data_IF_040543906270
#
_entry.id   IF_040543906270
#
_cell.length_a   1.000
_cell.length_b   1.000
_cell.length_c   1.000
_cell.angle_alpha   90.00
_cell.angle_beta   90.00
_cell.angle_gamma   90.00
#
_symmetry.space_group_name_H-M   'P 1'
#
loop_
_entity.id
_entity.type
_entity.pdbx_description
1 polymer ?
#
# COMPACT_ATOMS: atom_id res chain seq x y z
N UNK A 1 -0.34 -27.38 11.67
CA UNK A 1 -1.60 -27.58 11.19
C UNK A 1 -1.57 -28.11 9.37
N UNK A 2 -1.85 -28.62 8.69
CA UNK A 2 -2.18 -29.06 7.20
C UNK A 2 -1.84 -28.21 6.25
N UNK A 3 -0.93 -27.95 5.16
CA UNK A 3 -0.67 -26.94 4.02
C UNK A 3 -1.84 -27.87 3.12
N UNK A 4 -2.86 -27.08 2.91
CA UNK A 4 -3.49 -27.81 1.91
C UNK A 4 -5.10 -26.82 2.18
N UNK A 5 -4.94 -25.67 1.69
CA UNK A 5 -6.24 -24.85 1.09
C UNK A 5 -6.44 -23.82 0.16
N UNK A 6 -5.10 -22.62 -0.13
CA UNK A 6 -5.01 -21.82 -1.08
C UNK A 6 -6.04 -22.08 -2.17
N UNK A 7 -6.52 -23.50 -2.73
CA UNK A 7 -6.58 -23.65 -3.72
C UNK A 7 -8.14 -22.78 -4.82
N UNK A 8 -8.76 -21.83 -3.67
CA UNK A 8 -9.77 -21.43 -3.78
C UNK A 8 -9.75 -20.14 -3.49
N UNK A 9 -9.38 -18.93 -3.47
CA UNK A 9 -9.08 -17.74 -3.83
C UNK A 9 -9.51 -17.48 -5.09
N UNK A 10 -10.61 -16.45 -5.23
CA UNK A 10 -10.68 -15.51 -6.63
C UNK A 10 -10.62 -14.00 -6.34
N UNK A 11 -9.62 -13.68 -6.68
CA UNK A 11 -8.65 -12.25 -6.71
C UNK A 11 -10.09 -11.22 -7.85
N UNK A 12 -10.75 -10.49 -7.06
CA UNK A 12 -11.12 -9.32 -7.38
C UNK A 12 -10.64 -7.88 -7.15
N UNK A 13 -10.05 -7.54 -8.18
CA UNK A 13 -9.34 -5.94 -7.79
C UNK A 13 -9.70 -5.33 -8.19
N UNK A 14 -9.96 -4.43 -7.04
CA UNK A 14 -11.19 -3.33 -6.65
C UNK A 14 -10.38 -2.03 -7.21
N UNK A 15 -9.21 -2.01 -7.18
CA UNK A 15 -8.29 -0.79 -7.48
C UNK A 15 -7.45 -0.75 -8.45
N UNK A 16 -8.14 -1.12 -9.89
CA UNK A 16 -7.21 -1.13 -11.06
C UNK A 16 -7.28 0.46 -12.42
N UNK A 17 -6.47 0.56 -12.83
CA UNK A 17 -6.46 1.80 -13.88
C UNK A 17 -5.90 1.11 -15.42
N UNK A 18 -6.15 1.64 -16.24
CA UNK A 18 -6.17 1.83 -18.01
C UNK A 18 -5.64 2.94 -18.23
N UNK A 19 -4.81 3.10 -19.31
CA UNK A 19 -4.67 4.44 -20.17
C UNK A 19 -3.14 4.68 -20.02
N UNK A 20 -2.55 6.02 -20.54
CA UNK A 20 -1.31 6.21 -20.22
C UNK A 20 -1.73 8.29 -19.70
N UNK A 21 -0.83 8.62 -18.62
CA UNK A 21 -0.75 9.65 -18.62
C UNK A 21 -0.02 10.69 -18.50
N UNK A 22 0.03 11.93 -18.42
CA UNK A 22 1.17 12.99 -18.12
C UNK A 22 2.76 11.92 -18.08
N UNK A 23 2.97 11.00 -17.27
CA UNK A 23 3.89 10.27 -16.59
C UNK A 23 3.44 8.47 -17.00
N UNK A 24 4.79 8.58 -17.71
CA UNK A 24 4.34 6.87 -18.07
C UNK A 24 5.79 6.21 -17.39
N UNK A 25 6.12 5.26 -17.00
CA UNK A 25 7.21 4.11 -16.48
C UNK A 25 7.32 2.89 -16.99
N UNK A 26 8.66 2.35 -17.65
CA UNK A 26 8.61 1.05 -17.74
C UNK A 26 7.89 -0.08 -17.27
N UNK A 27 7.36 -0.62 -18.39
CA UNK A 27 6.22 -1.89 -17.68
C UNK A 27 5.11 -1.56 -17.46
N UNK A 28 4.48 0.07 -17.48
CA UNK A 28 3.09 0.44 -17.22
C UNK A 28 2.48 -0.52 -18.38
N UNK A 29 1.30 -1.56 -17.43
CA UNK A 29 -0.19 -1.36 -18.61
C UNK A 29 -0.99 -0.44 -19.00
N UNK A 30 -0.90 0.16 -20.29
CA UNK A 30 -1.76 0.84 -20.81
C UNK A 30 -2.78 0.39 -21.08
N UNK A 31 -2.87 -0.78 -22.01
CA UNK A 31 -4.23 -1.04 -22.70
C UNK A 31 -5.08 -2.34 -21.65
N UNK A 32 -6.37 -2.48 -21.85
CA UNK A 32 -7.29 -3.43 -21.70
C UNK A 32 -6.49 -4.86 -21.68
N UNK A 33 -5.51 -4.92 -23.20
CA UNK A 33 -5.10 -6.74 -23.35
C UNK A 33 -3.61 -6.59 -22.37
N UNK A 34 -3.14 -5.49 -22.26
CA UNK A 34 -1.41 -5.41 -21.12
C UNK A 34 -2.25 -6.03 -19.65
N UNK A 35 -3.36 -5.19 -19.38
CA UNK A 35 -3.82 -5.13 -18.00
C UNK A 35 -4.46 -6.55 -17.81
N UNK A 36 -5.13 -7.19 -18.75
CA UNK A 36 -5.47 -8.92 -19.06
C UNK A 36 -3.93 -9.82 -18.37
N UNK A 37 -2.97 -9.33 -19.40
CA UNK A 37 -2.17 -10.17 -19.20
C UNK A 37 -1.35 -10.34 -17.88
N UNK A 38 -1.37 -9.30 -17.08
CA UNK A 38 -0.79 -8.76 -16.05
C UNK A 38 -1.69 -9.36 -14.69
N UNK A 39 -2.79 -9.35 -15.33
CA UNK A 39 -4.09 -9.86 -14.16
C UNK A 39 -3.73 -11.86 -14.38
N UNK A 40 -3.21 -12.12 -15.83
CA UNK A 40 -3.23 -14.04 -15.92
C UNK A 40 -1.95 -14.15 -14.83
N UNK A 41 -0.75 -13.16 -15.95
CA UNK A 41 0.35 -13.51 -14.38
C UNK A 41 0.44 -13.64 -13.60
N UNK A 42 -0.54 -12.55 -12.05
CA UNK A 42 -0.52 -12.98 -11.22
C UNK A 42 -1.60 -13.33 -10.62
N UNK A 43 -2.60 -13.96 -11.58
CA UNK A 43 -3.42 -14.70 -10.70
C UNK A 43 -4.77 -13.80 -10.38
N UNK A 44 -5.47 -13.17 -11.13
CA UNK A 44 -6.12 -12.24 -10.86
C UNK A 44 -7.45 -12.17 -11.88
N UNK A 45 -9.07 -12.73 -11.19
CA UNK A 45 -9.59 -12.54 -11.98
C UNK A 45 -10.93 -11.60 -12.80
N UNK A 46 -10.83 -11.04 -12.06
CA UNK A 46 -11.46 -9.86 -12.35
C UNK A 46 -11.06 -8.58 -11.90
N UNK A 47 -10.75 -7.19 -12.45
CA UNK A 47 -10.69 -6.02 -12.10
C UNK A 47 -12.07 -4.86 -12.37
N UNK A 48 -12.08 -4.06 -11.08
CA UNK A 48 -12.86 -2.88 -11.49
C UNK A 48 -11.51 -1.53 -11.87
N UNK A 49 -12.22 -1.36 -13.50
CA UNK A 49 -11.13 -0.50 -14.20
C UNK A 49 -11.39 0.87 -13.88
N UNK A 50 -10.96 1.92 -13.80
CA UNK A 50 -11.02 3.38 -14.12
C UNK A 50 -10.08 3.63 -14.77
N UNK A 51 -10.07 4.79 -15.41
CA UNK A 51 -9.35 5.58 -16.69
C UNK A 51 -8.64 6.50 -15.99
N UNK A 52 -6.81 6.39 -16.10
CA UNK A 52 -5.93 7.41 -15.77
C UNK A 52 -6.40 8.96 -16.21
N UNK A 53 -6.66 9.27 -17.34
CA UNK A 53 -6.65 10.26 -17.85
C UNK A 53 -8.44 10.93 -17.35
N UNK A 54 -9.16 10.39 -16.54
CA UNK A 54 -10.36 10.72 -15.99
C UNK A 54 -10.43 11.11 -14.77
N UNK A 55 -8.88 10.64 -14.01
CA UNK A 55 -8.21 11.00 -12.14
C UNK A 55 -8.02 12.71 -12.73
N UNK A 56 -7.31 13.24 -14.11
CA UNK A 56 -6.86 14.30 -14.00
C UNK A 56 -7.27 15.03 -15.07
N UNK A 57 -8.03 14.39 -15.81
CA UNK A 57 -9.08 15.45 -16.84
C UNK A 57 -10.44 15.40 -16.77
N UNK A 58 -11.08 15.52 -18.26
CA UNK A 58 -12.54 15.48 -18.57
C UNK A 58 -13.11 14.03 -17.64
N UNK A 59 -13.47 13.94 -16.63
CA UNK A 59 -14.22 12.63 -16.11
C UNK A 59 -15.11 11.93 -17.34
N UNK A 60 -16.00 12.56 -17.56
CA UNK A 60 -16.90 12.26 -18.49
C UNK A 60 -16.67 11.78 -19.57
N UNK A 61 -15.85 12.45 -20.35
CA UNK A 61 -15.22 11.94 -21.75
C UNK A 61 -14.45 10.35 -21.47
N UNK A 62 -13.58 10.43 -20.59
CA UNK A 62 -12.83 9.51 -20.21
C UNK A 62 -13.84 8.35 -19.55
N UNK A 63 -14.47 8.28 -19.02
CA UNK A 63 -15.64 7.30 -18.47
C UNK A 63 -15.92 6.92 -19.69
N UNK A 64 -16.52 7.63 -20.88
CA UNK A 64 -17.53 7.11 -21.54
C UNK A 64 -15.90 6.27 -23.04
N UNK A 65 -14.77 6.61 -22.94
CA UNK A 65 -14.00 5.98 -23.32
C UNK A 65 -13.37 4.74 -22.81
N UNK A 66 -13.56 4.80 -21.23
CA UNK A 66 -13.26 3.35 -20.69
C UNK A 66 -14.18 2.70 -20.73
N UNK A 67 -15.79 2.54 -20.68
CA UNK A 67 -16.39 2.13 -20.92
C UNK A 67 -16.48 1.30 -22.08
N UNK A 68 -15.61 2.32 -23.42
CA UNK A 68 -16.13 1.56 -24.77
C UNK A 68 -15.17 0.83 -24.96
N UNK A 69 -13.46 1.02 -24.34
CA UNK A 69 -12.42 0.51 -24.66
C UNK A 69 -12.63 -1.20 -23.54
N UNK A 70 -12.85 -1.18 -22.77
CA UNK A 70 -13.17 -2.49 -21.79
C UNK A 70 -14.50 -3.39 -21.64
N UNK A 71 -15.33 -3.02 -22.61
CA UNK A 71 -16.63 -3.59 -23.24
C UNK A 71 -16.28 -4.81 -23.97
N UNK A 72 -15.29 -5.50 -24.28
CA UNK A 72 -15.17 -6.61 -25.58
C UNK A 72 -14.45 -7.83 -24.36
N UNK A 73 -14.06 -7.47 -22.94
CA UNK A 73 -13.71 -7.78 -22.04
C UNK A 73 -14.51 -8.16 -20.77
N UNK A 74 -15.33 -7.33 -21.14
CA UNK A 74 -16.60 -8.38 -19.63
C UNK A 74 -16.89 -9.29 -19.57
N UNK A 75 -16.82 -9.94 -18.45
CA UNK A 75 -16.97 -9.82 -17.76
C UNK A 75 -15.61 -9.11 -16.47
N UNK A 76 -14.51 -9.81 -16.65
CA UNK A 76 -12.86 -9.52 -16.36
C UNK A 76 -12.54 -8.69 -16.18
N UNK A 77 -13.02 -6.54 -17.22
CA UNK A 77 -12.84 -5.88 -16.84
C UNK A 77 -14.63 -4.94 -16.56
N UNK A 78 -14.17 -4.90 -15.69
CA UNK A 78 -15.88 -4.30 -14.95
C UNK A 78 -15.10 -3.11 -14.89
N UNK A 79 -16.05 -1.74 -15.52
CA UNK A 79 -16.51 -0.34 -15.50
C UNK A 79 -16.37 0.47 -13.89
N UNK A 80 -15.42 1.00 -13.59
CA UNK A 80 -15.25 1.80 -11.97
C UNK A 80 -15.35 3.41 -12.13
N UNK A 81 -16.55 3.89 -13.10
CA UNK A 81 -16.09 5.53 -13.37
C UNK A 81 -15.65 6.35 -12.68
N UNK A 82 -14.61 7.56 -12.66
CA UNK A 82 -14.35 8.45 -11.21
C UNK A 82 -15.35 9.60 -11.89
N UNK A 83 -15.97 9.99 -11.03
CA UNK A 83 -17.33 10.89 -10.52
C UNK A 83 -16.84 11.93 -10.20
N UNK A 84 -17.18 13.31 -10.51
CA UNK A 84 -16.92 14.80 -10.20
C UNK A 84 -18.37 15.05 -9.88
N UNK A 85 -18.37 16.19 -9.06
CA UNK A 85 -20.10 16.74 -9.08
C UNK A 85 -20.54 18.02 -9.90
N UNK A 86 -21.48 17.47 -10.33
CA UNK A 86 -21.81 18.41 -11.82
C UNK A 86 -21.88 19.56 -11.48
N UNK A 87 -22.16 20.42 -10.38
CA UNK A 87 -21.92 22.31 -10.65
C UNK A 87 -20.84 22.85 -12.00
N UNK A 88 -20.08 22.24 -11.96
CA UNK A 88 -19.06 23.10 -13.58
C UNK A 88 -20.14 22.86 -15.11
N UNK A 89 -21.11 21.28 -14.98
CA UNK A 89 -21.53 21.04 -16.22
C UNK A 89 -20.89 19.78 -16.60
N UNK A 90 -19.48 19.26 -16.18
CA UNK A 90 -18.58 18.12 -16.66
C UNK A 90 -19.91 17.21 -16.74
N UNK A 91 -20.69 16.87 -15.69
CA UNK A 91 -21.53 15.63 -15.44
C UNK A 91 -22.76 16.06 -15.24
N UNK A 92 -23.40 15.32 -15.76
CA UNK A 92 -25.36 15.20 -15.24
C UNK A 92 -25.68 15.69 -13.79
N UNK A 93 -26.16 15.75 -13.63
CA UNK A 93 -27.57 15.79 -12.39
C UNK A 93 -27.43 14.36 -11.67
N UNK A 94 -26.65 14.16 -10.52
CA UNK A 94 -26.91 12.81 -10.11
C UNK A 94 -27.97 11.79 -10.15
N UNK A 95 -28.99 12.46 -10.01
CA UNK A 95 -30.14 12.07 -9.96
C UNK A 95 -30.82 11.40 -11.43
N UNK A 96 -29.95 11.36 -12.34
CA UNK A 96 -29.81 11.40 -14.32
C UNK A 96 -28.83 10.09 -14.66
N UNK A 97 -28.25 10.37 -13.54
CA UNK A 97 -26.52 9.74 -14.08
C UNK A 97 -26.41 8.69 -13.46
N UNK A 98 -26.51 8.38 -12.10
CA UNK A 98 -26.79 7.23 -11.44
C UNK A 98 -27.16 6.24 -12.08
N UNK A 99 -28.67 6.61 -12.62
CA UNK A 99 -29.30 5.45 -13.00
C UNK A 99 -29.13 5.30 -14.37
N UNK A 100 -28.56 6.19 -15.31
CA UNK A 100 -27.66 5.99 -16.68
C UNK A 100 -26.42 4.89 -16.30
N UNK A 101 -25.49 5.28 -15.57
CA UNK A 101 -24.64 4.36 -15.14
C UNK A 101 -24.61 2.88 -14.87
N UNK A 102 -25.69 2.65 -13.43
CA UNK A 102 -26.26 1.08 -13.09
C UNK A 102 -26.78 0.52 -14.57
N UNK A 103 -27.79 0.96 -14.99
CA UNK A 103 -28.25 0.59 -16.45
C UNK A 103 -27.51 0.21 -17.39
N UNK A 104 -26.28 0.79 -17.67
CA UNK A 104 -24.74 0.86 -18.22
C UNK A 104 -23.85 -0.53 -17.68
N UNK A 105 -24.09 -0.94 -16.72
CA UNK A 105 -23.39 -1.91 -16.11
C UNK A 105 -22.56 -1.75 -14.30
N UNK A 106 -22.48 -0.26 -14.63
CA UNK A 106 -21.51 -0.29 -13.44
C UNK A 106 -22.25 -0.15 -12.20
N UNK A 107 -21.20 -0.73 -11.36
CA UNK A 107 -21.53 -1.61 -10.09
C UNK A 107 -20.16 -1.13 -8.80
N UNK A 108 -19.72 -0.03 -9.14
CA UNK A 108 -18.65 1.02 -8.45
C UNK A 108 -18.53 1.79 -9.17
N UNK A 109 -18.43 2.97 -8.37
CA UNK A 109 -18.15 4.03 -8.80
C UNK A 109 -16.63 4.93 -7.75
N UNK A 110 -15.90 5.43 -8.87
CA UNK A 110 -14.39 6.04 -7.96
C UNK A 110 -14.37 7.72 -7.98
N UNK A 111 -14.42 8.06 -6.75
CA UNK A 111 -13.97 9.75 -6.13
C UNK A 111 -12.83 9.94 -5.81
N UNK A 112 -11.79 11.14 -6.40
CA UNK A 112 -10.64 11.26 -6.89
C UNK A 112 -10.47 12.50 -6.14
N UNK A 113 -10.82 13.18 -4.39
CA UNK A 113 -10.85 14.63 -4.68
C UNK A 113 -9.27 15.20 -4.65
N UNK A 114 -8.40 14.61 -4.36
CA UNK A 114 -6.88 14.58 -4.26
C UNK A 114 -6.49 14.60 -5.41
N UNK A 115 -7.32 14.47 -6.02
CA UNK A 115 -6.21 14.50 -7.77
C UNK A 115 -6.09 15.96 -8.30
N UNK A 116 -5.50 16.54 -9.42
CA UNK A 116 -4.92 17.22 -9.90
C UNK A 116 -6.22 18.47 -9.90
N UNK A 117 -7.32 18.23 -10.35
CA UNK A 117 -8.27 18.95 -9.81
C UNK A 117 -8.95 19.53 -8.53
N UNK A 118 -8.90 18.49 -7.77
CA UNK A 118 -8.78 18.72 -6.30
C UNK A 118 -10.06 19.63 -5.77
N UNK A 119 -10.66 18.79 -5.18
CA UNK A 119 -12.12 19.49 -4.83
C UNK A 119 -13.10 18.90 -2.95
N UNK A 120 -13.44 19.60 -2.84
CA UNK A 120 -13.87 19.25 -1.04
C UNK A 120 -15.57 18.31 -1.04
N UNK A 121 -14.88 17.74 0.21
CA UNK A 121 -16.38 16.81 0.42
C UNK A 121 -17.31 17.05 1.30
N UNK A 122 -17.44 18.34 1.25
CA UNK A 122 -18.09 19.05 2.43
C UNK A 122 -19.60 18.93 1.79
N UNK A 123 -20.72 18.59 2.40
CA UNK A 123 -22.25 18.21 2.41
C UNK A 123 -22.57 19.43 1.09
N UNK A 124 -22.06 20.95 0.92
CA UNK A 124 -23.00 21.49 0.16
C UNK A 124 -22.33 21.07 -1.28
N UNK A 125 -21.43 20.50 -1.27
CA UNK A 125 -20.36 20.58 -2.87
C UNK A 125 -20.98 19.04 -3.24
N UNK A 126 -20.51 18.10 -2.08
CA UNK A 126 -20.93 16.58 -2.38
C UNK A 126 -22.21 15.82 -2.48
N UNK A 127 -23.15 16.51 -1.37
CA UNK A 127 -24.13 16.17 -0.58
C UNK A 127 -25.35 15.12 -1.95
N UNK A 128 -25.89 16.18 -2.94
CA UNK A 128 -26.52 15.39 -3.81
C UNK A 128 -26.31 14.31 -4.57
N UNK A 129 -24.35 14.04 -4.85
CA UNK A 129 -23.87 13.07 -5.33
C UNK A 129 -23.78 11.74 -4.24
N UNK A 130 -23.11 11.88 -3.22
CA UNK A 130 -23.65 11.06 -2.00
C UNK A 130 -25.05 10.86 -1.73
N UNK A 131 -25.61 11.73 -1.66
CA UNK A 131 -27.84 10.93 -1.23
C UNK A 131 -27.26 10.19 -2.69
N UNK A 132 -27.06 10.52 -3.55
CA UNK A 132 -27.87 9.77 -4.73
C UNK A 132 -27.30 7.93 -4.85
N UNK A 133 -25.59 8.57 -4.57
CA UNK A 133 -24.99 6.72 -4.06
C UNK A 133 -25.26 6.28 -3.42
N UNK A 134 -25.56 6.97 -2.06
CA UNK A 134 -26.35 6.45 -1.01
C UNK A 134 -27.75 5.43 -1.11
N UNK A 135 -28.63 6.40 -1.71
CA UNK A 135 -30.16 5.59 -2.60
C UNK A 135 -29.80 4.41 -3.13
N UNK A 136 -28.87 4.64 -4.15
CA UNK A 136 -28.82 3.06 -5.13
C UNK A 136 -27.65 2.08 -4.32
N UNK A 137 -27.80 2.59 -2.89
CA UNK A 137 -26.12 1.76 -2.35
C UNK A 137 -25.00 1.25 -3.46
N UNK A 138 -24.56 2.26 -4.46
CA UNK A 138 -23.22 1.69 -5.09
C UNK A 138 -22.19 2.14 -4.30
N UNK A 139 -21.47 0.89 -3.94
CA UNK A 139 -20.22 1.39 -3.82
C UNK A 139 -19.30 2.29 -4.36
N UNK A 140 -18.52 3.19 -3.75
CA UNK A 140 -17.85 4.52 -3.71
C UNK A 140 -16.44 4.24 -3.07
N UNK A 141 -15.44 4.10 -4.40
CA UNK A 141 -14.20 4.37 -3.84
C UNK A 141 -13.99 5.16 -3.91
N UNK A 142 -12.93 6.22 -2.47
CA UNK A 142 -12.52 7.25 -2.37
C UNK A 142 -10.88 7.43 -1.93
N UNK A 143 -10.08 8.17 -2.55
CA UNK A 143 -8.91 8.22 -3.10
C UNK A 143 -8.46 8.81 -1.83
N UNK A 144 -7.76 8.77 -0.60
CA UNK A 144 -7.36 9.66 0.12
C UNK A 144 -5.75 10.09 0.03
N UNK A 145 -4.55 9.48 -0.11
CA UNK A 145 -3.70 9.63 -0.81
C UNK A 145 -3.02 10.20 0.57
N UNK A 146 -1.49 10.34 0.34
CA UNK A 146 -0.71 10.61 1.18
C UNK A 146 -0.75 12.51 2.07
N UNK A 147 -0.88 13.08 1.25
CA UNK A 147 -1.22 14.50 1.36
C UNK A 147 -2.98 14.47 1.35
N UNK A 148 -3.28 14.58 2.41
CA UNK A 148 -5.01 14.23 2.57
C UNK A 148 -5.45 16.36 1.91
N UNK A 149 -5.88 16.10 0.88
CA UNK A 149 -6.79 17.55 0.21
C UNK A 149 -8.10 17.42 0.76
N UNK A 150 -8.21 15.64 1.03
CA UNK A 150 -9.54 15.46 1.66
C UNK A 150 -9.37 14.98 3.42
N UNK A 151 -9.93 16.10 4.31
CA UNK A 151 -9.39 15.92 5.93
C UNK A 151 -10.25 14.12 6.28
N UNK A 152 -9.81 13.58 7.74
CA UNK A 152 -10.23 12.52 7.84
C UNK A 152 -11.68 12.88 9.02
N UNK A 153 -11.83 14.54 9.19
CA UNK A 153 -13.34 14.85 9.43
C UNK A 153 -14.28 14.53 8.72
N UNK A 154 -13.55 14.99 7.50
CA UNK A 154 -14.62 15.31 6.27
C UNK A 154 -14.99 14.04 5.71
N UNK A 155 -14.18 12.64 5.91
CA UNK A 155 -14.57 11.44 5.98
C UNK A 155 -15.53 10.89 6.99
N UNK A 156 -15.16 11.10 7.95
CA UNK A 156 -16.00 11.10 9.15
C UNK A 156 -17.64 11.60 9.06
N UNK A 157 -17.60 12.72 8.30
CA UNK A 157 -18.37 13.71 8.26
C UNK A 157 -19.78 13.08 7.35
N UNK A 158 -18.67 12.58 5.78
CA UNK A 158 -19.37 11.43 4.74
C UNK A 158 -20.18 10.10 5.55
N UNK A 159 -19.87 9.65 6.12
CA UNK A 159 -19.81 8.53 6.90
C UNK A 159 -21.42 8.41 7.59
N UNK A 160 -21.10 9.36 8.30
CA UNK A 160 -21.84 10.04 9.03
C UNK A 160 -23.57 10.72 8.94
N UNK A 161 -23.11 10.56 7.78
CA UNK A 161 -24.37 11.39 6.70
C UNK A 161 -24.91 10.61 6.31
N UNK A 162 -23.91 9.56 5.61
CA UNK A 162 -24.78 8.42 4.43
C UNK A 162 -23.92 7.46 4.94
N UNK A 163 -24.63 6.47 6.29
CA UNK A 163 -24.35 5.50 6.85
C UNK A 163 -24.88 4.00 5.80
N UNK A 164 -25.61 4.78 4.98
CA UNK A 164 -26.22 2.77 4.02
C UNK A 164 -25.33 3.16 2.61
N UNK A 165 -23.84 4.13 2.44
CA UNK A 165 -23.13 3.89 1.40
C UNK A 165 -22.35 3.52 1.61
N UNK A 166 -21.44 2.49 0.92
CA UNK A 166 -20.38 1.69 0.98
C UNK A 166 -19.49 1.94 0.61
N UNK A 167 -18.33 3.15 1.44
CA UNK A 167 -17.15 3.72 1.55
C UNK A 167 -16.06 2.94 1.19
N UNK A 168 -15.72 2.90 -0.02
CA UNK A 168 -14.35 2.08 0.46
C UNK A 168 -13.02 3.28 -0.13
N UNK A 169 -12.28 3.04 1.10
CA UNK A 169 -10.90 4.08 1.30
C UNK A 169 -9.67 3.58 0.56
N UNK A 170 -9.62 3.96 -0.75
CA UNK A 170 -8.14 3.38 -1.68
C UNK A 170 -7.06 4.74 -1.37
N UNK A 171 -5.61 4.11 -1.07
CA UNK A 171 -4.45 5.03 -0.95
C UNK A 171 -3.99 5.19 0.95
N UNK A 172 -4.87 4.43 1.33
CA UNK A 172 -4.95 4.77 3.18
C UNK A 172 -3.15 4.73 3.56
N UNK A 173 -2.68 5.48 4.29
CA UNK A 173 -1.11 5.55 4.43
C UNK A 173 -1.29 4.21 5.67
N UNK A 174 0.04 3.79 5.67
CA UNK A 174 0.19 2.66 7.00
C UNK A 174 0.38 3.57 8.27
N UNK A 175 0.86 4.89 8.17
CA UNK A 175 0.86 4.91 9.75
C UNK A 175 -0.22 5.94 10.19
N UNK A 176 -1.90 5.68 9.75
CA UNK A 176 -2.67 6.12 10.45
C UNK A 176 -3.67 5.74 11.26
N UNK A 177 -3.55 4.03 11.91
CA UNK A 177 -4.05 3.68 12.71
C UNK A 177 -4.89 3.73 14.19
N UNK A 178 -3.83 4.71 14.26
CA UNK A 178 -4.89 5.20 15.88
C UNK A 178 -6.06 5.73 15.33
N UNK A 179 -6.24 6.80 14.22
CA UNK A 179 -7.00 7.36 13.75
C UNK A 179 -8.38 6.44 12.78
N UNK A 180 -7.78 5.64 12.11
CA UNK A 180 -8.40 4.83 11.32
C UNK A 180 -9.49 3.94 11.91
N UNK A 181 -8.54 3.02 13.12
CA UNK A 181 -9.41 2.24 13.74
C UNK A 181 -10.74 2.91 14.74
N UNK A 182 -10.58 4.29 15.23
CA UNK A 182 -11.44 4.86 15.71
C UNK A 182 -12.80 5.32 14.46
N UNK A 183 -12.26 5.68 13.36
CA UNK A 183 -13.45 5.91 12.43
C UNK A 183 -13.76 4.40 12.23
N UNK A 184 -13.36 3.51 11.98
CA UNK A 184 -13.96 2.16 10.87
C UNK A 184 -14.68 1.20 12.51
N UNK A 185 -14.59 1.89 14.03
CA UNK A 185 -15.21 1.50 14.58
C UNK A 185 -16.82 2.19 14.92
N UNK A 186 -16.57 3.57 14.75
CA UNK A 186 -17.91 4.33 14.21
C UNK A 186 -18.92 3.71 13.36
N UNK A 187 -18.44 4.04 11.82
CA UNK A 187 -18.98 3.36 10.67
C UNK A 187 -18.79 2.39 10.26
N UNK A 188 -19.85 1.88 10.41
CA UNK A 188 -19.86 0.51 10.06
C UNK A 188 -19.97 0.19 8.18
N UNK A 189 -20.14 1.74 7.53
CA UNK A 189 -19.56 1.21 6.52
C UNK A 189 -18.85 2.09 5.72
N UNK A 190 -17.50 1.76 6.24
CA UNK A 190 -16.39 2.06 6.06
C UNK A 190 -15.66 0.93 5.50
N UNK A 191 -14.99 0.88 4.41
CA UNK A 191 -14.12 -0.34 4.23
C UNK A 191 -12.27 0.23 3.82
N UNK A 192 -12.03 -0.88 3.80
CA UNK A 192 -10.42 -0.55 3.41
C UNK A 192 -9.84 -1.24 2.50
N UNK A 193 -9.30 -0.52 1.39
CA UNK A 193 -8.41 -1.37 0.42
C UNK A 193 -6.96 -1.32 0.48
N UNK A 194 -6.76 -3.31 0.01
CA UNK A 194 -5.07 -3.11 0.39
C UNK A 194 -3.89 -2.82 -0.12
N UNK A 195 -3.97 -2.01 -0.91
CA UNK A 195 -2.84 -1.79 -1.97
C UNK A 195 -1.87 -0.91 -1.79
N UNK A 196 -2.01 -0.13 -0.58
CA UNK A 196 -1.59 1.10 0.35
C UNK A 196 -1.19 0.98 1.53
N UNK A 197 -2.17 0.33 2.03
CA UNK A 197 -2.29 -0.12 3.62
C UNK A 197 -1.48 -0.81 4.27
N UNK A 198 -0.08 -1.28 3.84
CA UNK A 198 0.95 -2.41 4.00
C UNK A 198 1.67 -1.96 5.53
N UNK A 199 0.27 -2.19 6.59
CA UNK A 199 1.19 -2.48 8.07
C UNK A 199 1.46 -3.68 8.08
N UNK A 200 2.43 -3.90 8.63
CA UNK A 200 3.01 -5.32 9.03
C UNK A 200 1.64 -5.92 9.93
N UNK A 201 0.99 -7.18 9.69
CA UNK A 201 -0.11 -7.50 9.99
C UNK A 201 -1.16 -7.23 10.05
N UNK A 202 -1.37 -6.16 9.26
CA UNK A 202 -3.00 -5.65 9.02
C UNK A 202 -3.74 -6.26 8.68
N UNK A 203 -4.22 -6.94 7.73
CA UNK A 203 -5.18 -8.38 7.37
C UNK A 203 -5.95 -8.44 8.90
N UNK A 204 -4.78 -9.14 9.64
CA UNK A 204 -5.23 -10.03 11.07
C UNK A 204 -5.71 -9.00 11.76
N UNK A 205 -4.74 -7.65 12.22
CA UNK A 205 -5.37 -6.73 13.18
C UNK A 205 -6.63 -5.81 12.59
N UNK A 206 -7.01 -5.89 11.35
CA UNK A 206 -8.16 -5.25 10.76
C UNK A 206 -8.99 -6.46 11.27
N UNK A 207 -9.44 -7.56 10.88
CA UNK A 207 -10.54 -9.10 11.02
C UNK A 207 -10.16 -9.18 12.12
N UNK A 208 -9.55 -9.24 13.36
CA UNK A 208 -9.88 -9.47 14.73
C UNK A 208 -10.47 -8.40 15.41
N UNK A 209 -10.37 -6.89 15.06
CA UNK A 209 -11.21 -5.83 15.54
C UNK A 209 -12.52 -5.32 14.84
N UNK A 210 -12.57 -5.87 13.64
CA UNK A 210 -14.02 -5.32 12.75
C UNK A 210 -14.09 -6.10 11.86
N UNK A 211 -13.70 -7.53 11.88
CA UNK A 211 -13.89 -8.39 10.87
C UNK A 211 -13.40 -8.44 9.50
N UNK A 212 -12.92 -9.32 8.73
CA UNK A 212 -12.72 -9.63 7.86
C UNK A 212 -13.47 -9.00 6.70
N UNK A 213 -14.68 -8.95 6.65
CA UNK A 213 -15.76 -8.59 5.99
C UNK A 213 -15.62 -6.64 5.72
N UNK A 214 -14.81 -6.25 6.34
CA UNK A 214 -14.30 -4.84 6.45
C UNK A 214 -12.98 -4.63 5.35
N UNK A 215 -12.08 -5.38 4.77
CA UNK A 215 -11.25 -5.52 3.95
C UNK A 215 -11.63 -5.70 2.37
N UNK A 216 -10.84 -4.76 1.14
CA UNK A 216 -10.96 -4.89 0.14
C UNK A 216 -9.96 -5.19 -0.62
N UNK A 217 -9.87 -6.22 -1.26
CA UNK A 217 -8.42 -6.52 -2.08
C UNK A 217 -8.62 -5.36 -3.38
N UNK A 218 -7.13 -4.78 -3.20
CA UNK A 218 -7.02 -4.15 -4.23
C UNK A 218 -5.44 -4.42 -4.87
N UNK A 219 -4.84 -3.98 -5.88
CA UNK A 219 -3.37 -3.95 -6.23
C UNK A 219 -2.83 -2.46 -6.41
N UNK A 220 -3.70 -1.42 -6.40
CA UNK A 220 -2.91 -0.21 -7.52
C UNK A 220 -2.57 -0.24 -8.98
N UNK A 221 -2.89 -1.46 -9.30
CA UNK A 221 -2.41 -1.22 -11.03
C UNK A 221 -2.75 0.04 -11.86
N UNK A 222 -1.64 0.70 -12.62
CA UNK A 222 -0.59 -0.08 -12.93
C UNK A 222 0.79 0.76 -12.02
N UNK A 223 0.49 1.60 -11.15
CA UNK A 223 1.59 2.00 -10.13
C UNK A 223 2.67 1.13 -9.51
N UNK A 224 1.90 0.19 -9.10
CA UNK A 224 2.02 -0.71 -8.02
C UNK A 224 2.00 -1.73 -8.01
N UNK A 225 3.30 -3.23 -8.09
CA UNK A 225 3.15 -4.61 -8.21
C UNK A 225 2.19 -4.74 -8.13
N UNK A 226 1.39 -5.98 -8.17
CA UNK A 226 0.36 -6.73 -7.90
C UNK A 226 0.56 -7.70 -6.89
N UNK A 227 1.97 -8.14 -6.97
CA UNK A 227 2.34 -9.44 -6.27
C UNK A 227 2.47 -8.99 -4.48
N UNK A 228 2.35 -7.88 -4.33
CA UNK A 228 3.01 -7.43 -2.66
C UNK A 228 1.20 -7.64 -2.15
N UNK A 229 0.28 -7.43 -3.12
CA UNK A 229 -0.86 -7.15 -2.92
C UNK A 229 -1.26 -8.79 -2.35
N UNK A 230 -1.55 -9.62 -3.73
CA UNK A 230 -1.98 -10.84 -3.64
C UNK A 230 -1.15 -11.97 -2.32
N UNK A 231 0.55 -11.29 -2.25
CA UNK A 231 0.78 -11.75 -1.19
C UNK A 231 0.38 -11.76 0.06
N UNK A 232 -0.06 -10.40 0.17
CA UNK A 232 -0.80 -9.91 1.54
C UNK A 232 -2.13 -10.86 1.53
N UNK A 233 -2.69 -11.47 0.94
CA UNK A 233 -4.00 -11.78 1.44
C UNK A 233 -3.45 -13.13 1.70
N UNK A 234 -2.50 -13.95 0.90
CA UNK A 234 -2.58 -15.41 0.54
C UNK A 234 -1.39 -16.13 1.42
N UNK A 235 -0.89 -14.78 2.10
CA UNK A 235 0.15 -15.25 3.44
C UNK A 235 -0.40 -14.89 4.54
N UNK A 236 -1.12 -14.26 4.50
CA UNK A 236 -1.94 -14.18 6.08
C UNK A 236 -2.26 -15.02 6.75
N UNK A 237 -2.27 -14.82 8.13
CA UNK A 237 -2.51 -16.06 9.07
C UNK A 237 -4.00 -15.98 9.30
N UNK A 238 -5.08 -15.67 8.42
CA UNK A 238 -6.30 -15.62 8.19
C UNK A 238 -6.94 -16.83 7.78
N UNK A 239 -7.86 -17.34 8.52
CA UNK A 239 -8.65 -18.57 7.91
C UNK A 239 -9.13 -18.46 5.79
N UNK A 240 -9.47 -19.69 5.63
CA UNK A 240 -9.20 -19.77 4.16
C UNK A 240 -10.73 -18.57 3.92
N UNK A 241 -11.60 -18.73 4.80
CA UNK A 241 -12.95 -17.97 4.79
C UNK A 241 -12.60 -16.52 4.71
N UNK A 242 -12.32 -16.14 5.68
CA UNK A 242 -11.40 -14.74 5.85
C UNK A 242 -10.60 -14.36 4.37
N UNK A 243 -9.55 -15.11 4.00
CA UNK A 243 -8.77 -14.81 2.82
C UNK A 243 -10.17 -14.67 1.66
N UNK A 244 -10.86 -15.59 1.39
CA UNK A 244 -11.71 -15.40 0.06
C UNK A 244 -12.83 -14.49 0.31
N UNK A 245 -13.00 -13.92 1.59
CA UNK A 245 -13.81 -12.40 1.54
C UNK A 245 -13.11 -11.25 1.36
N UNK A 246 -11.53 -11.78 1.88
CA UNK A 246 -11.07 -10.12 1.19
C UNK A 246 -10.48 -10.28 -0.12
N UNK A 247 -10.40 -11.58 -0.85
CA UNK A 247 -9.80 -11.85 -1.99
C UNK A 247 -10.82 -11.32 -3.22
N UNK A 248 -11.87 -11.20 -2.71
CA UNK A 248 -13.05 -10.69 -3.91
C UNK A 248 -14.70 -11.35 -3.45
N UNK A 249 -14.53 -12.00 -2.18
CA UNK A 249 -16.15 -11.95 -1.66
C UNK A 249 -16.91 -10.76 -1.24
N UNK A 250 -15.86 -9.55 -0.40
CA UNK A 250 -16.61 -8.60 -0.08
C UNK A 250 -17.02 -7.92 -1.39
N UNK A 251 -15.82 -7.34 -2.33
CA UNK A 251 -16.32 -6.44 -2.97
C UNK A 251 -17.24 -7.11 -4.03
N UNK A 252 -17.66 -8.54 -4.17
CA UNK A 252 -18.46 -8.72 -4.75
C UNK A 252 -20.23 -9.08 -4.18
N UNK A 253 -19.91 -8.82 -2.98
CA UNK A 253 -21.31 -8.68 -1.94
C UNK A 253 -21.44 -7.14 -1.98
N UNK A 254 -20.68 -6.24 -2.42
CA UNK A 254 -20.89 -5.07 -2.41
C UNK A 254 -21.91 -4.73 -3.58
N UNK A 255 -21.13 -5.07 -4.97
CA UNK A 255 -21.81 -4.50 -6.20
C UNK A 255 -22.98 -5.64 -6.05
N UNK A 256 -23.31 -6.82 -5.55
CA UNK A 256 -24.14 -7.43 -6.05
C UNK A 256 -25.73 -6.58 -4.49
N UNK A 257 -25.11 -5.72 -4.12
CA UNK A 257 -25.78 -5.04 -3.37
C UNK A 257 -26.69 -3.74 -3.85
N UNK A 258 -26.03 -3.65 -4.94
CA UNK A 258 -26.84 -1.84 -6.11
C UNK A 258 -28.30 -2.23 -6.21
N UNK A 259 -29.17 -1.40 -5.50
CA UNK A 259 -30.27 -1.29 -5.85
C UNK A 259 -30.82 -0.59 -6.75
N UNK A 260 -32.01 -1.40 -8.21
CA UNK A 260 -32.23 -1.22 -9.16
C UNK A 260 -31.43 -2.04 -10.39
N UNK A 261 -30.82 -2.98 -10.30
CA UNK A 261 -30.23 -3.92 -10.96
C UNK A 261 -30.16 -5.25 -11.17
N UNK A 262 -30.36 -6.51 -12.13
CA UNK A 262 -29.92 -7.47 -11.72
C UNK A 262 -28.65 -8.01 -11.65
N UNK A 263 -27.65 -9.41 -10.82
CA UNK A 263 -26.69 -9.56 -10.10
C UNK A 263 -25.79 -9.62 -11.16
N UNK A 264 -24.53 -9.11 -11.43
CA UNK A 264 -23.85 -9.37 -12.21
C UNK A 264 -23.39 -10.95 -12.21
N UNK A 265 -23.34 -11.67 -13.42
CA UNK A 265 -22.85 -13.20 -13.34
C UNK A 265 -21.31 -12.80 -13.61
N UNK A 266 -20.53 -12.50 -12.67
CA UNK A 266 -19.31 -12.96 -11.88
C UNK A 266 -18.56 -13.85 -13.07
N UNK A 267 -17.58 -14.24 -13.63
CA UNK A 267 -17.00 -14.99 -14.26
C UNK A 267 -16.82 -16.45 -13.41
N UNK A 268 -17.19 -17.76 -13.36
CA UNK A 268 -16.63 -18.55 -12.43
C UNK A 268 -15.02 -18.49 -12.58
N UNK A 269 -14.80 -18.75 -11.54
CA UNK A 269 -12.99 -18.99 -10.87
C UNK A 269 -12.64 -19.83 -11.84
N UNK A 270 -11.08 -19.81 -12.12
CA UNK A 270 -10.42 -20.96 -13.54
C UNK A 270 -9.86 -21.39 -12.30
N UNK A 271 -9.75 -22.63 -12.72
CA UNK A 271 -8.92 -23.72 -11.97
C UNK A 271 -7.76 -23.41 -11.91
N UNK A 272 -7.26 -23.22 -10.81
CA UNK A 272 -5.56 -22.62 -10.39
C UNK A 272 -4.87 -23.69 -9.91
N UNK A 273 -3.82 -23.89 -10.85
CA UNK A 273 -2.42 -24.41 -10.27
C UNK A 273 -1.93 -23.24 -9.08
N UNK A 274 -2.42 -23.63 -7.99
CA UNK A 274 -1.92 -22.92 -7.23
C UNK A 274 -1.02 -23.93 -7.27
N UNK A 275 0.48 -22.94 -7.29
CA UNK A 275 1.69 -23.82 -6.97
C UNK A 275 1.22 -23.19 -5.00
N UNK A 276 1.27 -24.48 -4.20
CA UNK A 276 0.93 -24.53 -2.63
C UNK A 276 1.32 -23.70 -2.21
N UNK A 277 0.60 -23.14 -1.05
CA UNK A 277 1.71 -22.22 0.13
C UNK A 277 3.25 -22.94 -0.27
N UNK A 278 3.61 -22.20 -0.92
CA UNK A 278 5.29 -22.55 -0.85
C UNK A 278 6.07 -22.78 -0.48
N UNK A 279 6.00 -23.89 0.56
CA UNK A 279 7.07 -24.34 1.55
C UNK A 279 8.52 -23.87 0.98
N UNK A 280 8.53 -22.33 1.19
CA UNK A 280 9.39 -21.42 0.50
C UNK A 280 9.13 -21.23 -1.13
N UNK A 281 8.95 -20.00 -1.48
CA UNK A 281 9.11 -19.44 -3.10
C UNK A 281 10.15 -20.34 -3.88
N UNK A 282 11.18 -20.33 -3.22
CA UNK A 282 12.66 -20.44 -3.74
C UNK A 282 13.21 -21.13 -2.93
N UNK A 283 13.91 -22.32 -3.06
CA UNK A 283 14.83 -23.08 -2.46
C UNK A 283 16.16 -22.28 -2.20
N UNK A 284 15.93 -21.26 -2.56
CA UNK A 284 17.10 -20.29 -2.43
C UNK A 284 17.07 -19.01 -1.38
N UNK A 285 18.16 -18.94 -1.05
CA UNK A 285 18.78 -18.27 0.42
C UNK A 285 17.75 -16.77 0.10
N UNK A 286 16.95 -15.92 0.87
CA UNK A 286 16.56 -15.07 0.99
C UNK A 286 17.03 -14.22 2.58
N UNK A 287 17.24 -12.85 2.03
CA UNK A 287 17.78 -12.11 2.94
C UNK A 287 17.39 -11.03 2.76
N UNK A 288 16.08 -10.52 3.74
CA UNK A 288 15.19 -9.30 3.95
C UNK A 288 16.32 -8.07 4.38
N UNK A 289 16.85 -6.99 3.28
CA UNK A 289 17.82 -6.05 3.49
C UNK A 289 16.88 -4.80 4.53
N UNK A 290 15.77 -4.79 4.69
CA UNK A 290 15.22 -3.37 5.49
C UNK A 290 14.18 -4.25 6.22
N UNK A 291 14.70 -3.58 7.47
CA UNK A 291 13.68 -3.90 8.18
C UNK A 291 13.94 -3.50 9.80
N UNK A 292 13.05 -2.41 9.90
CA UNK A 292 12.99 -1.51 11.43
C UNK A 292 12.20 -2.58 12.36
N UNK A 293 13.49 -2.62 13.43
CA UNK A 293 12.91 -3.49 14.67
C UNK A 293 12.50 -2.62 16.08
N UNK A 294 11.01 -3.06 16.43
CA UNK A 294 10.51 -2.05 17.11
C UNK A 294 10.35 -2.70 18.24
N UNK A 295 10.24 -1.26 19.50
CA UNK A 295 9.29 -0.66 19.38
C UNK A 295 9.50 1.10 18.95
N UNK A 296 10.21 1.27 18.83
CA UNK A 296 10.58 2.68 18.09
C UNK A 296 9.81 3.31 17.64
N UNK A 297 9.14 4.49 17.84
CA UNK A 297 7.47 5.20 16.57
C UNK A 297 6.87 4.83 16.83
N UNK A 298 5.85 4.11 15.69
CA UNK A 298 4.75 4.28 15.75
C UNK A 298 4.47 2.56 16.02
N UNK A 299 2.96 2.21 16.72
CA UNK A 299 3.05 0.91 17.18
C UNK A 299 3.30 0.24 16.17
N UNK A 300 3.71 -0.51 16.04
CA UNK A 300 3.64 -2.04 14.72
C UNK A 300 3.25 -3.06 15.65
N UNK A 301 1.98 -3.64 15.07
CA UNK A 301 1.26 -5.13 15.49
C UNK A 301 3.20 -6.03 15.17
N UNK A 302 3.56 -6.98 16.46
CA UNK A 302 4.61 -7.62 16.20
C UNK A 302 5.76 -7.52 16.00
N UNK A 303 6.00 -5.75 15.67
CA UNK A 303 7.16 -5.52 15.40
C UNK A 303 8.38 -5.87 16.33
N UNK A 304 8.29 -6.83 17.27
CA UNK A 304 9.50 -7.06 18.01
C UNK A 304 10.45 -8.24 17.60
N UNK A 305 11.92 -8.84 17.61
CA UNK A 305 12.23 -9.28 17.44
C UNK A 305 11.55 -11.06 16.95
N UNK A 306 10.97 -11.71 18.01
CA UNK A 306 9.91 -12.83 18.03
C UNK A 306 8.96 -12.40 16.51
N UNK A 307 8.51 -11.31 16.55
CA UNK A 307 7.01 -11.73 16.10
C UNK A 307 7.41 -11.31 14.52
N UNK A 308 8.57 -10.28 14.56
CA UNK A 308 9.54 -10.81 12.66
C UNK A 308 10.02 -12.20 12.71
N UNK A 309 10.56 -12.91 13.14
CA UNK A 309 11.22 -14.12 13.09
C UNK A 309 10.28 -15.28 12.90
N UNK A 310 8.77 -14.75 13.42
CA UNK A 310 7.39 -15.91 13.64
C UNK A 310 7.03 -15.36 11.90
N UNK A 311 7.47 -14.13 11.76
CA UNK A 311 6.74 -13.80 9.96
C UNK A 311 7.19 -14.53 9.29
N UNK A 312 9.04 -14.37 9.50
CA UNK A 312 9.92 -15.01 8.45
C UNK A 312 9.60 -16.68 8.15
N UNK A 313 9.20 -17.23 9.42
CA UNK A 313 9.11 -18.32 9.28
C UNK A 313 8.43 -19.10 8.37
N UNK A 314 7.25 -17.88 8.47
CA UNK A 314 5.87 -17.86 7.90
C UNK A 314 5.72 -17.61 6.64
N UNK A 315 6.95 -16.85 5.83
CA UNK A 315 6.92 -16.64 4.33
C UNK A 315 8.25 -17.23 3.56
N UNK A 316 9.16 -17.78 4.52
CA UNK A 316 10.46 -18.30 4.20
C UNK A 316 11.50 -17.19 3.81
N UNK A 317 11.58 -16.31 4.79
CA UNK A 317 12.92 -15.11 4.79
C UNK A 317 13.61 -15.63 5.42
N UNK A 318 14.95 -16.32 5.32
CA UNK A 318 15.74 -17.07 6.47
C UNK A 318 17.10 -16.06 6.97
N UNK A 319 17.13 -15.01 6.42
CA UNK A 319 17.66 -13.55 7.60
C UNK A 319 17.18 -12.11 6.73
N UNK A 320 17.45 -11.47 7.76
CA UNK A 320 17.45 -10.01 8.10
C UNK A 320 18.56 -9.32 8.76
N UNK A 321 19.03 -7.82 8.18
CA UNK A 321 19.54 -6.51 8.35
C UNK A 321 18.15 -5.93 9.25
N UNK A 322 18.64 -5.75 10.26
CA UNK A 322 17.51 -5.13 10.96
C UNK A 322 18.02 -3.88 11.55
N UNK A 323 17.16 -2.93 12.31
CA UNK A 323 17.38 -1.35 12.60
C UNK A 323 16.36 -0.96 13.11
N UNK A 324 16.98 -0.20 14.22
CA UNK A 324 15.87 0.71 14.96
C UNK A 324 16.03 2.45 14.28
N UNK A 325 14.78 2.39 13.79
CA UNK A 325 13.97 3.90 13.80
C UNK A 325 14.90 4.90 14.82
N UNK A 326 14.53 6.20 14.29
CA UNK A 326 14.77 7.53 14.96
C UNK A 326 15.03 7.14 16.30
N UNK A 327 16.00 7.61 17.33
CA UNK A 327 15.90 8.17 18.89
C UNK A 327 17.20 8.22 19.49
N UNK A 328 17.72 8.26 20.65
CA UNK A 328 18.67 7.70 21.32
C UNK A 328 19.47 6.41 20.80
N UNK A 329 20.30 6.60 19.66
CA UNK A 329 21.23 5.88 18.93
C UNK A 329 21.36 4.94 19.71
N UNK A 330 22.27 4.85 21.26
CA UNK A 330 23.22 4.11 21.86
C UNK A 330 21.97 3.16 22.48
N UNK A 331 20.81 4.26 23.03
CA UNK A 331 19.77 2.68 23.42
C UNK A 331 19.44 1.83 22.40
N UNK A 332 18.87 2.17 20.83
CA UNK A 332 18.70 2.45 20.19
C UNK A 332 19.43 0.66 19.30
N UNK A 333 20.54 1.24 19.57
CA UNK A 333 21.79 0.19 18.77
C UNK A 333 21.73 -1.11 19.64
N UNK A 334 21.67 -0.86 20.88
CA UNK A 334 21.90 -1.80 22.19
C UNK A 334 20.47 -2.86 22.10
N UNK A 335 19.21 -2.29 21.60
CA UNK A 335 18.08 -3.34 21.13
C UNK A 335 18.60 -3.78 19.89
N UNK A 336 18.96 -3.62 19.12
CA UNK A 336 19.13 -4.06 17.50
C UNK A 336 19.96 -4.97 18.15
N UNK A 337 21.39 -4.98 18.58
CA UNK A 337 22.17 -5.84 18.87
C UNK A 337 21.77 -6.83 20.07
N UNK A 338 21.14 -6.49 21.02
CA UNK A 338 20.65 -7.86 21.80
C UNK A 338 19.46 -8.73 21.04
N UNK A 339 18.59 -8.10 19.68
CA UNK A 339 17.46 -8.91 18.65
C UNK A 339 18.30 -9.70 18.51
N UNK A 340 20.16 -9.40 17.67
CA UNK A 340 20.77 -10.22 17.19
C UNK A 340 21.81 -11.17 17.85
N UNK A 341 21.84 -11.06 19.18
CA UNK A 341 22.36 -12.10 19.93
C UNK A 341 21.32 -13.08 20.43
N UNK A 342 19.86 -13.17 20.54
CA UNK A 342 19.10 -13.72 20.58
C UNK A 342 18.85 -14.86 19.36
N UNK A 343 19.16 -14.10 18.31
CA UNK A 343 18.93 -14.89 17.34
C UNK A 343 19.62 -14.76 16.00
N UNK A 344 20.79 -15.16 16.42
CA UNK A 344 22.29 -14.95 15.73
C UNK A 344 22.42 -15.78 14.25
N UNK A 345 21.88 -16.10 14.08
CA UNK A 345 21.93 -16.99 12.77
C UNK A 345 20.64 -16.53 11.55
N UNK A 346 19.94 -15.71 12.59
CA UNK A 346 18.45 -14.91 11.44
C UNK A 346 18.44 -13.74 11.35
N UNK A 347 19.16 -12.89 12.13
CA UNK A 347 19.19 -11.31 12.61
C UNK A 347 20.86 -11.07 12.17
N UNK A 348 20.80 -9.49 11.42
CA UNK A 348 21.94 -8.93 11.21
C UNK A 348 21.98 -7.47 12.01
N UNK A 349 22.55 -7.32 12.79
CA UNK A 349 22.56 -6.05 13.06
C UNK A 349 23.19 -4.79 12.66
N UNK A 350 22.21 -3.85 11.97
CA UNK A 350 23.01 -2.58 11.62
C UNK A 350 22.70 -1.67 12.54
N UNK A 351 23.53 -0.58 12.58
CA UNK A 351 24.09 0.45 13.27
C UNK A 351 23.03 1.69 13.15
N UNK A 352 22.40 2.46 14.15
CA UNK A 352 22.35 3.76 13.51
C UNK A 352 22.90 5.39 14.13
N UNK A 353 22.37 5.66 13.63
CA UNK A 353 23.67 7.10 13.94
C UNK A 353 22.66 8.53 13.35
N UNK A 354 23.09 9.73 14.30
CA UNK A 354 22.34 10.65 14.21
C UNK A 354 23.52 11.92 13.96
N UNK A 355 23.61 12.72 12.91
CA UNK A 355 24.63 13.52 12.73
C UNK A 355 24.73 15.29 13.18
N UNK A 356 23.18 15.06 14.40
CA UNK A 356 22.84 16.46 14.91
C UNK A 356 23.50 16.40 16.04
N UNK A 357 24.53 14.93 16.73
CA UNK A 357 25.38 14.62 17.62
C UNK A 357 26.77 14.19 17.67
N UNK A 358 27.40 15.28 16.28
CA UNK A 358 28.67 14.84 15.89
C UNK A 358 29.94 14.24 16.73
N UNK A 359 29.45 15.03 18.00
CA UNK A 359 30.45 14.42 19.47
C UNK A 359 30.46 12.97 20.21
N UNK A 360 29.36 12.54 19.79
CA UNK A 360 29.55 11.11 20.20
C UNK A 360 29.14 9.85 18.89
N UNK A 361 28.95 11.09 17.11
CA UNK A 361 28.67 10.04 16.27
C UNK A 361 29.65 8.53 16.44
N UNK A 362 30.91 9.09 16.34
CA UNK A 362 32.51 8.58 15.80
C UNK A 362 32.50 7.25 17.17
N UNK A 363 32.42 7.53 18.15
CA UNK A 363 32.80 6.87 19.31
C UNK A 363 31.05 5.72 19.26
N UNK A 364 30.06 5.90 19.03
CA UNK A 364 29.13 5.01 18.35
C UNK A 364 29.56 4.20 17.27
N UNK A 365 29.47 4.53 16.51
CA UNK A 365 30.12 3.92 15.17
C UNK A 365 31.27 2.89 15.36
N UNK A 366 32.84 3.22 16.16
CA UNK A 366 33.49 2.77 16.64
C UNK A 366 33.30 1.46 17.37
N UNK A 367 32.08 1.37 18.58
CA UNK A 367 31.45 0.65 19.29
C UNK A 367 30.84 0.09 18.90
N UNK A 368 29.89 0.12 18.17
CA UNK A 368 29.18 -0.49 17.20
C UNK A 368 29.45 -1.53 15.96
N UNK A 369 30.17 -1.28 15.17
CA UNK A 369 31.00 -1.52 14.06
C UNK A 369 32.20 -2.26 14.55
N UNK A 370 33.03 -1.57 15.25
CA UNK A 370 34.16 -2.88 16.09
C UNK A 370 34.46 -3.59 16.97
N UNK A 371 33.14 -2.78 18.18
CA UNK A 371 33.08 -3.64 19.27
C UNK A 371 32.05 -4.41 19.14
N UNK A 372 30.80 -4.45 18.95
CA UNK A 372 29.67 -5.40 18.89
C UNK A 372 29.88 -6.09 17.37
N UNK A 373 30.29 -5.70 16.54
CA UNK A 373 30.94 -6.36 15.10
C UNK A 373 29.47 -6.12 14.46
N UNK A 374 28.60 -5.00 14.26
CA UNK A 374 27.47 -4.82 13.91
C UNK A 374 27.62 -4.41 12.18
N UNK A 375 26.95 -4.91 10.98
CA UNK A 375 27.68 -5.77 9.83
C UNK A 375 27.18 -4.55 9.07
N UNK A 376 26.72 -3.59 9.28
CA UNK A 376 26.16 -1.58 8.13
C UNK A 376 25.45 -1.37 9.42
N UNK A 377 25.45 0.05 8.36
CA UNK A 377 24.73 1.31 9.03
C UNK A 377 22.85 1.87 8.29
N UNK A 378 22.40 2.21 8.96
CA UNK A 378 21.12 2.67 8.52
C UNK A 378 21.19 4.09 9.10
N UNK A 379 20.71 5.38 7.76
CA UNK A 379 20.86 6.30 8.09
C UNK A 379 19.72 7.24 7.83
N UNK A 380 18.91 8.17 8.17
CA UNK A 380 17.61 8.79 7.89
C UNK A 380 17.85 10.21 7.63
N UNK A 381 18.38 10.72 6.54
CA UNK A 381 18.88 12.29 6.65
C UNK A 381 17.89 13.20 6.17
N UNK A 382 16.34 13.06 5.65
CA UNK A 382 15.38 13.09 5.71
C UNK A 382 14.77 13.67 7.01
N UNK A 383 14.64 12.59 8.11
CA UNK A 383 14.20 13.12 9.24
C UNK A 383 15.05 13.53 10.37
N UNK A 384 16.47 13.18 9.93
CA UNK A 384 17.52 14.30 11.19
C UNK A 384 17.73 15.29 10.80
N UNK A 385 16.88 16.31 9.13
CA UNK A 385 16.95 17.64 8.80
C UNK A 385 18.19 17.77 8.65
N UNK A 386 18.97 16.73 8.12
CA UNK A 386 20.52 17.11 7.71
C UNK A 386 21.10 16.57 6.46
N UNK A 387 21.63 17.42 6.08
CA UNK A 387 21.63 16.49 4.18
C UNK A 387 22.95 15.55 4.48
N UNK A 388 22.75 14.52 3.39
CA UNK A 388 23.95 13.58 3.09
C UNK A 388 25.18 14.13 2.87
N UNK A 389 25.56 15.20 2.41
CA UNK A 389 26.90 15.77 1.90
C UNK A 389 27.24 16.60 3.13
N UNK A 390 26.49 16.70 4.47
CA UNK A 390 26.92 17.65 5.49
C UNK A 390 28.48 17.01 6.56
N UNK A 391 29.14 17.89 6.46
CA UNK A 391 30.68 17.52 6.92
C UNK A 391 30.47 15.96 8.52
N UNK A 392 29.45 16.71 9.19
CA UNK A 392 29.12 15.46 10.10
C UNK A 392 28.42 13.79 9.81
N UNK A 393 28.17 13.78 8.58
CA UNK A 393 28.59 12.14 8.06
C UNK A 393 29.81 11.63 7.85
N UNK A 394 30.96 12.77 7.27
CA UNK A 394 31.99 12.11 7.16
C UNK A 394 33.28 11.27 7.68
N UNK A 395 32.58 11.20 8.79
CA UNK A 395 33.31 10.37 9.82
C UNK A 395 32.49 8.76 9.58
N UNK A 396 31.32 8.74 9.54
CA UNK A 396 30.45 7.76 8.83
C UNK A 396 30.38 7.04 7.57
N UNK A 397 31.07 8.07 6.44
CA UNK A 397 31.12 7.98 5.24
C UNK A 397 32.64 6.82 5.29
N UNK A 398 34.26 7.78 5.94
CA UNK A 398 34.85 6.95 5.63
C UNK A 398 35.00 5.72 6.51
N UNK A 399 34.20 5.53 7.30
CA UNK A 399 34.16 4.46 8.61
C UNK A 399 33.20 3.46 7.87
N UNK A 400 32.64 3.48 7.36
CA UNK A 400 31.70 2.31 6.27
C UNK A 400 32.61 2.02 5.09
N UNK A 401 33.47 2.84 4.51
CA UNK A 401 33.58 2.79 3.60
C UNK A 401 35.36 1.46 3.78
N UNK A 402 36.12 2.64 4.87
CA UNK A 402 37.11 1.54 5.22
C UNK A 402 36.66 0.18 5.43
N UNK A 403 35.63 -0.37 6.36
CA UNK A 403 35.73 -1.19 6.68
C UNK A 403 34.50 -2.40 5.53
N UNK A 404 34.43 -1.48 4.41
CA UNK A 404 33.73 -1.78 3.29
C UNK A 404 32.27 -2.80 3.45
N UNK A 405 31.64 -2.24 5.05
CA UNK A 405 30.17 -2.55 5.01
C UNK A 405 29.36 -1.51 4.72
N UNK A 406 28.27 -1.64 4.28
CA UNK A 406 27.03 -1.28 3.78
C UNK A 406 26.19 -0.16 4.80
N UNK A 407 26.06 1.06 4.03
CA UNK A 407 25.16 2.16 4.30
C UNK A 407 23.92 1.88 3.62
N UNK A 408 22.44 2.05 4.57
CA UNK A 408 21.39 2.03 4.18
C UNK A 408 20.79 3.50 4.49
N UNK A 409 20.01 3.95 2.83
CA UNK A 409 19.15 5.25 3.16
C UNK A 409 17.83 5.44 2.51
N UNK A 410 16.53 5.79 3.00
CA UNK A 410 15.16 6.07 2.26
C UNK A 410 16.22 6.61 1.77
N UNK A 411 15.69 6.72 0.31
CA UNK A 411 15.54 7.91 -1.20
C UNK A 411 14.44 8.03 -1.73
N UNK A 412 14.18 8.92 -2.11
CA UNK A 412 12.66 9.51 -3.18
C UNK A 412 12.87 11.04 -3.47
N UNK A 413 12.37 11.26 -4.12
CA UNK A 413 12.37 12.80 -4.84
C UNK A 413 11.87 13.83 -4.04
N UNK A 414 10.62 13.03 -3.45
CA UNK A 414 9.79 13.66 -2.64
C UNK A 414 10.38 14.51 -1.00
N UNK A 415 11.65 13.78 -0.93
CA UNK A 415 12.51 13.89 0.43
C UNK A 415 13.45 14.81 0.44
N UNK A 416 12.99 15.83 1.44
CA UNK A 416 13.97 17.04 1.53
C UNK A 416 15.68 16.69 1.61
N UNK A 417 16.17 15.16 2.27
CA UNK A 417 17.67 15.15 2.24
C UNK A 417 17.54 13.41 2.15
N UNK A 418 17.29 13.22 0.56
CA UNK A 418 17.00 12.06 0.09
C UNK A 418 17.16 11.49 -1.34
N UNK A 419 17.45 12.52 -1.77
CA UNK A 419 17.21 12.40 -3.14
C UNK A 419 18.19 12.06 -3.73
N UNK A 420 18.19 10.63 -4.85
CA UNK A 420 19.46 10.21 -5.39
C UNK A 420 20.46 11.31 -5.75
N UNK A 421 20.39 12.39 -6.30
CA UNK A 421 21.57 12.86 -6.99
C UNK A 421 22.09 13.85 -5.88
N UNK A 422 21.65 13.48 -4.67
CA UNK A 422 22.70 14.03 -3.23
C UNK A 422 23.43 13.18 -2.71
N UNK A 423 22.96 11.96 -3.04
CA UNK A 423 24.13 10.76 -2.35
C UNK A 423 25.25 10.35 -3.87
N UNK A 424 25.09 11.42 -5.15
CA UNK A 424 26.34 11.27 -5.88
C UNK A 424 27.61 12.33 -5.97
N UNK A 425 27.00 13.11 -5.03
CA UNK A 425 28.67 13.78 -4.45
C UNK A 425 29.36 13.03 -3.13
N UNK A 426 28.12 12.39 -2.38
CA UNK A 426 28.77 11.13 -1.39
C UNK A 426 30.22 10.65 -2.33
N UNK A 427 29.15 9.79 -3.03
CA UNK A 427 30.54 8.74 -3.94
C UNK A 427 30.87 9.00 -4.47
N UNK A 428 30.89 10.24 -5.52
CA UNK A 428 32.36 10.75 -5.74
C UNK A 428 33.50 11.17 -4.77
N UNK A 429 33.41 11.54 -3.36
CA UNK A 429 34.08 12.07 -2.06
C UNK A 429 34.66 10.29 -1.56
N UNK A 430 33.81 9.17 -2.06
CA UNK A 430 33.31 8.15 -1.30
C UNK A 430 33.40 6.84 -2.01
N UNK A 431 34.08 6.42 -3.00
CA UNK A 431 34.44 5.77 -4.75
C UNK A 431 34.18 4.23 -4.36
N UNK A 432 34.52 3.86 -3.23
CA UNK A 432 34.56 2.74 -2.69
C UNK A 432 33.21 1.84 -1.37
N UNK A 433 32.22 3.32 -1.15
CA UNK A 433 31.34 2.78 -0.55
C UNK A 433 29.99 2.52 -1.32
N UNK A 434 29.40 1.39 -0.47
CA UNK A 434 28.72 0.60 -0.68
C UNK A 434 27.38 1.05 -0.06
N UNK A 435 26.49 1.89 -0.69
CA UNK A 435 25.40 2.63 -0.36
C UNK A 435 23.94 1.61 -0.67
N UNK A 436 23.23 1.78 -0.54
CA UNK A 436 21.73 0.91 -0.85
C UNK A 436 20.67 1.86 -0.28
N UNK A 437 19.92 2.04 -1.72
CA UNK A 437 19.04 3.13 -1.57
C UNK A 437 17.59 2.50 -1.69
N UNK A 438 16.60 2.93 -0.15
CA UNK A 438 15.66 2.07 -0.18
C UNK A 438 13.91 2.74 -0.43
#
# INVERSE_FOLDING_TARGET
>A
MRRGTLKNLRFIDSNCFIGSGDTSFPGQCHTPKELLREMDYYGIDVALVSHILAKDGNSEFWNRVLMKEIKPYYPRLVPCPILVPHHADEMDEPRRLIPRLIKEGVRAVRICPGSRLGFSMAEWFMGDLLRTLEEYRLPTLLSVGLSPKVTWEEIDSVCSRHPDLPLILTDVPWIIDRLLFALMKRHRNLYIETSYYQVHRAPENISKRFGAERLIFGTGMPWKSPGAAVLMVTHSMLSLREKQLIAGGNIERLMGGVKACEKPSLPPARPWEIRETVDRWMDEFILDFHVHLYPFGTPVPRGSAEGIIETFDLIGVDKACIFGPLGDCRWVNDHVYEAQRRFPDRLIAFCSVNPNYPEVLESELKRCMEGLKMKGVKIHPSAHGYPPQGPNYEPLWEHAERLGYPVITDAGEHLRYGKPSQFEEVLKEHPELKLVMA
#
